data_IF_380197781586
#
_entry.id   IF_380197781586
#
_cell.length_a   1.000
_cell.length_b   1.000
_cell.length_c   1.000
_cell.angle_alpha   90.00
_cell.angle_beta   90.00
_cell.angle_gamma   90.00
#
_symmetry.space_group_name_H-M   'P 1'
#
loop_
_entity.id
_entity.type
_entity.pdbx_description
1 polymer ?
#
# COMPACT_ATOMS: atom_id res chain seq x y z
N UNK A 1 -8.98 -10.17 13.61
CA UNK A 1 -8.07 -11.34 14.49
C UNK A 1 -6.65 -10.81 13.56
N UNK A 2 -5.62 -10.06 14.07
CA UNK A 2 -4.79 -9.47 13.73
C UNK A 2 -3.60 -11.15 13.03
N UNK A 3 -2.87 -10.58 12.08
CA UNK A 3 -1.87 -11.50 11.31
C UNK A 3 -1.20 -12.17 12.22
N UNK A 4 -0.60 -11.78 13.21
CA UNK A 4 -0.13 -13.18 14.28
C UNK A 4 -0.21 -13.95 15.01
N UNK A 5 -2.13 -13.78 15.60
CA UNK A 5 -3.00 -14.31 15.95
C UNK A 5 -3.52 -15.19 14.59
N UNK A 6 -3.87 -15.01 13.50
CA UNK A 6 -4.15 -15.89 12.38
C UNK A 6 -3.65 -17.50 12.35
N UNK A 7 -4.51 -18.44 12.00
CA UNK A 7 -3.94 -19.87 11.86
C UNK A 7 -4.74 -20.54 10.71
N UNK A 8 -4.32 -21.28 9.43
CA UNK A 8 -5.08 -22.09 8.97
C UNK A 8 -6.02 -22.97 9.19
N UNK A 9 -5.84 -23.43 10.93
CA UNK A 9 -6.69 -24.40 11.39
C UNK A 9 -7.96 -23.14 11.92
N UNK A 10 -7.42 -22.00 12.46
CA UNK A 10 -9.05 -21.08 12.50
C UNK A 10 -10.20 -20.78 11.46
N UNK A 11 -8.91 -20.39 10.73
CA UNK A 11 -9.99 -20.52 9.17
C UNK A 11 -10.46 -21.87 8.29
N UNK A 12 -10.06 -22.73 8.70
CA UNK A 12 -10.72 -23.99 8.48
C UNK A 12 -12.03 -24.40 9.12
N UNK A 13 -11.94 -23.71 10.55
CA UNK A 13 -12.92 -23.63 11.92
C UNK A 13 -14.09 -23.17 11.17
N UNK A 14 -13.58 -21.44 11.02
CA UNK A 14 -14.86 -20.27 10.73
C UNK A 14 -15.53 -21.07 9.22
N UNK A 15 -14.83 -21.14 8.59
CA UNK A 15 -15.53 -21.19 6.55
C UNK A 15 -15.81 -22.91 6.39
N UNK A 16 -16.19 -23.76 7.57
CA UNK A 16 -16.55 -25.06 7.49
C UNK A 16 -15.62 -25.84 6.38
N UNK A 17 -14.38 -25.22 5.56
CA UNK A 17 -13.65 -26.28 5.29
C UNK A 17 -12.50 -27.04 5.50
N UNK A 18 -12.31 -28.07 5.08
CA UNK A 18 -11.54 -29.18 5.89
C UNK A 18 -9.81 -28.57 6.15
N UNK A 19 -9.14 -28.62 6.74
CA UNK A 19 -7.90 -27.85 6.65
C UNK A 19 -6.99 -28.66 5.65
N UNK A 20 -7.46 -29.89 5.51
CA UNK A 20 -6.29 -30.28 4.18
C UNK A 20 -6.54 -30.14 2.84
N UNK A 21 -8.05 -29.29 2.63
CA UNK A 21 -8.16 -28.48 1.71
C UNK A 21 -8.15 -27.62 1.34
N UNK A 22 -7.50 -26.37 2.77
CA UNK A 22 -7.06 -25.34 2.46
C UNK A 22 -5.49 -25.69 2.14
N UNK A 23 -5.24 -26.77 2.66
CA UNK A 23 -3.62 -26.72 2.03
C UNK A 23 -2.92 -27.65 0.94
N UNK A 24 -4.48 -27.75 0.07
CA UNK A 24 -4.18 -27.96 -1.18
C UNK A 24 -3.85 -26.91 -2.35
N UNK A 25 -4.13 -25.77 -1.76
CA UNK A 25 -4.68 -24.39 -2.29
C UNK A 25 -3.17 -23.00 -1.96
N UNK A 26 -2.95 -23.44 -0.50
CA UNK A 26 -1.84 -23.13 -0.02
C UNK A 26 -1.17 -23.63 0.47
N UNK A 27 0.36 -23.60 0.22
CA UNK A 27 1.20 -24.38 1.15
C UNK A 27 1.51 -24.17 2.85
N UNK A 28 1.50 -22.66 2.72
CA UNK A 28 1.65 -21.50 3.78
C UNK A 28 0.58 -20.81 4.21
N UNK A 29 0.76 -20.46 5.34
CA UNK A 29 -0.35 -19.23 5.61
C UNK A 29 0.37 -17.93 4.82
N UNK A 30 1.23 -18.02 4.65
CA UNK A 30 2.04 -16.97 3.89
C UNK A 30 1.69 -16.53 2.47
N UNK A 31 1.67 -17.71 1.57
CA UNK A 31 0.83 -18.39 0.55
C UNK A 31 -0.60 -17.32 0.17
N UNK A 32 -1.22 -17.57 0.92
CA UNK A 32 -2.77 -16.94 1.70
C UNK A 32 -2.23 -15.88 2.31
N UNK A 33 -1.82 -15.14 2.34
CA UNK A 33 -1.26 -13.68 2.50
C UNK A 33 -0.84 -12.77 1.53
N UNK A 34 -0.15 -13.52 0.86
CA UNK A 34 0.28 -12.91 -0.57
C UNK A 34 -0.52 -12.68 -1.18
N UNK A 35 -1.69 -14.09 -1.44
CA UNK A 35 -2.69 -14.10 -2.53
C UNK A 35 -4.26 -13.19 -2.38
N UNK A 36 -3.81 -12.63 -0.88
CA UNK A 36 -4.80 -11.72 -0.41
C UNK A 36 -3.68 -9.72 -0.66
N UNK A 37 -3.11 -10.24 -1.04
CA UNK A 37 -2.46 -9.11 -1.32
C UNK A 37 -2.31 -8.59 -2.30
N UNK A 38 -2.21 -9.17 -3.51
CA UNK A 38 -2.27 -9.44 -5.02
C UNK A 38 -3.94 -9.03 -5.50
N UNK A 39 -4.68 -9.86 -4.63
CA UNK A 39 -6.38 -9.06 -4.92
C UNK A 39 -6.73 -7.96 -3.87
N UNK A 40 -5.92 -7.35 -3.18
CA UNK A 40 -6.11 -6.01 -2.72
C UNK A 40 -5.25 -4.74 -3.33
N UNK A 41 -4.50 -4.76 -4.24
CA UNK A 41 -3.36 -4.48 -4.65
C UNK A 41 -3.97 -3.94 -5.76
N UNK A 42 -4.59 -5.02 -6.58
CA UNK A 42 -5.59 -5.10 -8.22
C UNK A 42 -6.84 -3.99 -7.80
N UNK A 43 -7.60 -4.57 -6.78
CA UNK A 43 -8.47 -3.69 -6.00
C UNK A 43 -8.60 -2.03 -6.07
N UNK A 44 -7.22 -2.14 -5.28
CA UNK A 44 -6.87 -0.77 -4.77
C UNK A 44 -6.27 -0.11 -6.15
N UNK A 45 -5.80 -0.37 -7.27
CA UNK A 45 -5.08 0.19 -8.28
C UNK A 45 -6.37 0.80 -9.04
N UNK A 46 -7.22 -0.33 -9.43
CA UNK A 46 -8.17 0.12 -10.29
C UNK A 46 -8.99 1.10 -9.82
N UNK A 47 -9.54 1.41 -8.39
CA UNK A 47 -10.49 2.01 -7.57
C UNK A 47 -8.81 3.39 -7.66
N UNK A 48 -8.41 3.18 -7.70
CA UNK A 48 -7.26 4.96 -7.69
C UNK A 48 -6.95 5.31 -8.70
N UNK A 49 -7.30 4.65 -9.80
CA UNK A 49 -7.40 5.00 -11.41
C UNK A 49 -8.57 5.41 -11.99
N UNK A 50 -9.48 4.81 -11.62
CA UNK A 50 -10.77 5.32 -12.30
C UNK A 50 -11.59 6.49 -11.24
N UNK A 51 -10.42 6.73 -9.88
CA UNK A 51 -10.84 7.97 -9.38
C UNK A 51 -9.70 9.16 -9.73
N UNK A 52 -8.97 8.90 -10.51
CA UNK A 52 -8.35 10.16 -11.49
C UNK A 52 -9.00 10.52 -12.52
N UNK A 53 -8.40 12.34 -12.34
CA UNK A 53 -9.09 12.79 -13.41
C UNK A 53 -7.73 13.45 -14.23
N UNK A 54 -7.87 13.93 -15.79
CA UNK A 54 -6.80 14.84 -16.37
C UNK A 54 -6.38 16.35 -15.48
N UNK A 55 -5.00 16.22 -15.60
CA UNK A 55 -4.28 17.58 -15.14
C UNK A 55 -5.04 18.20 -13.59
N UNK A 56 -4.81 16.87 -12.97
CA UNK A 56 -4.61 17.03 -11.25
C UNK A 56 -3.48 17.65 -10.97
N UNK A 57 -4.12 18.69 -10.21
CA UNK A 57 -2.82 19.44 -8.69
C UNK A 57 -2.23 17.86 -8.15
N UNK A 58 -0.72 17.98 -7.90
CA UNK A 58 0.01 17.28 -6.87
C UNK A 58 -0.60 17.18 -5.43
N UNK A 59 -1.57 17.82 -5.06
CA UNK A 59 -2.60 17.86 -3.53
C UNK A 59 -3.75 16.96 -3.98
N UNK A 60 -4.51 17.29 -4.98
CA UNK A 60 -5.73 16.39 -5.33
C UNK A 60 -5.20 14.96 -5.22
N UNK A 61 -4.08 14.87 -6.78
CA UNK A 61 -3.57 13.97 -6.62
C UNK A 61 -3.54 12.48 -5.27
N UNK A 62 -2.26 13.22 -4.58
CA UNK A 62 -1.48 12.84 -3.48
C UNK A 62 -2.82 12.32 -2.15
N UNK A 63 -4.09 12.94 -1.83
CA UNK A 63 -5.36 12.98 -1.42
C UNK A 63 -6.12 11.81 -1.34
N UNK A 64 -6.41 11.43 -3.04
CA UNK A 64 -6.73 10.45 -3.57
C UNK A 64 -6.01 9.16 -3.22
N UNK A 65 -4.68 9.36 -3.72
CA UNK A 65 -3.84 8.11 -3.97
C UNK A 65 -4.24 7.62 -1.86
N UNK A 66 -4.21 8.80 -0.83
CA UNK A 66 -4.20 8.31 0.53
C UNK A 66 -5.56 7.81 0.91
N UNK A 67 -6.57 8.34 0.37
CA UNK A 67 -7.91 8.06 0.92
C UNK A 67 -8.37 6.97 0.04
N UNK A 68 -7.96 6.05 -1.67
CA UNK A 68 -8.31 4.96 -1.61
C UNK A 68 -7.44 4.09 -1.27
N UNK A 69 -6.32 4.49 -0.94
CA UNK A 69 -5.56 3.15 -0.33
C UNK A 69 -5.86 2.59 1.19
N UNK A 70 -6.25 3.75 2.08
CA UNK A 70 -7.22 3.65 3.43
C UNK A 70 -8.31 3.16 3.20
N UNK A 71 -8.78 3.25 2.35
CA UNK A 71 -10.67 2.74 2.46
C UNK A 71 -10.53 1.01 2.13
N UNK A 72 -9.32 0.20 1.74
CA UNK A 72 -9.71 -1.10 2.00
C UNK A 72 -8.70 -1.64 2.81
N UNK A 73 -9.34 -1.90 3.97
CA UNK A 73 -9.03 -2.26 5.59
C UNK A 73 -7.95 -4.12 5.09
N UNK A 74 -7.20 -3.99 3.77
CA UNK A 74 -6.74 -4.96 3.82
C UNK A 74 -5.38 -4.55 3.15
N UNK A 75 -5.44 -3.90 2.01
CA UNK A 75 -4.38 -3.37 1.22
C UNK A 75 -3.29 -2.81 2.30
N UNK A 76 -3.18 -1.81 2.68
CA UNK A 76 -2.41 -1.14 3.77
C UNK A 76 -1.60 -2.09 4.94
N UNK A 77 -2.41 -2.88 5.68
CA UNK A 77 -2.21 -3.56 6.30
C UNK A 77 -1.56 -4.79 6.07
N UNK A 78 -1.06 -5.32 4.54
CA UNK A 78 -0.56 -6.36 4.22
C UNK A 78 0.58 -6.26 3.31
N UNK A 79 1.19 -4.61 2.84
CA UNK A 79 1.62 -3.82 2.09
C UNK A 79 2.91 -3.26 3.12
N UNK A 80 2.55 -3.38 4.45
CA UNK A 80 3.25 -3.22 5.29
C UNK A 80 4.27 -4.57 5.82
N UNK A 81 3.51 -5.46 5.61
CA UNK A 81 4.03 -6.77 6.16
C UNK A 81 4.51 -7.83 5.31
N UNK A 82 4.58 -6.75 3.64
CA UNK A 82 4.80 -7.99 2.82
C UNK A 82 6.05 -8.46 2.68
N UNK A 83 7.57 -7.95 2.59
CA UNK A 83 8.44 -8.41 2.40
C UNK A 83 9.00 -8.85 3.89
N UNK A 84 8.99 -8.56 5.13
CA UNK A 84 8.94 -8.76 6.47
C UNK A 84 9.03 -10.04 6.50
N UNK A 85 7.33 -10.29 6.43
CA UNK A 85 6.60 -11.61 7.01
C UNK A 85 6.06 -12.44 5.99
N UNK A 86 5.58 -11.99 5.02
CA UNK A 86 4.98 -12.63 3.82
C UNK A 86 6.06 -13.19 2.98
N UNK A 87 6.84 -12.38 2.26
CA UNK A 87 7.85 -13.10 1.31
C UNK A 87 9.16 -14.02 1.75
N UNK A 88 9.22 -13.69 2.69
CA UNK A 88 10.27 -14.54 3.07
C UNK A 88 10.25 -16.03 3.68
N UNK A 89 8.76 -16.18 3.94
CA UNK A 89 8.21 -17.52 3.74
C UNK A 89 7.16 -17.99 2.87
N UNK A 90 7.22 -17.79 1.40
CA UNK A 90 7.06 -18.07 0.60
C UNK A 90 7.70 -18.36 -0.81
N UNK A 91 7.41 -19.70 -1.51
CA UNK A 91 8.21 -20.50 -2.59
C UNK A 91 9.14 -19.71 -3.44
N UNK A 92 10.38 -19.63 -3.99
CA UNK A 92 10.99 -18.85 -5.60
C UNK A 92 9.56 -18.62 -6.38
N UNK A 93 9.01 -19.68 -6.82
CA UNK A 93 8.24 -19.64 -7.77
C UNK A 93 6.74 -19.02 -8.00
N UNK A 94 6.36 -19.07 -6.53
CA UNK A 94 5.22 -18.26 -6.24
C UNK A 94 5.75 -16.77 -6.10
N UNK A 95 6.76 -16.26 -5.32
CA UNK A 95 7.38 -15.21 -5.18
C UNK A 95 7.47 -14.46 -6.75
N UNK A 96 8.27 -15.33 -7.63
CA UNK A 96 8.20 -14.70 -9.03
C UNK A 96 6.87 -14.38 -9.80
N UNK A 97 5.74 -15.41 -9.79
CA UNK A 97 4.52 -14.48 -10.00
C UNK A 97 4.31 -13.62 -9.58
N UNK A 98 3.89 -13.30 -7.84
CA UNK A 98 3.57 -12.64 -7.19
C UNK A 98 4.02 -11.20 -8.03
N UNK A 99 5.51 -10.63 -8.32
CA UNK A 99 6.36 -9.88 -8.53
C UNK A 99 5.33 -9.53 -9.92
N UNK A 100 5.39 -10.45 -10.98
CA UNK A 100 4.82 -9.96 -11.83
C UNK A 100 3.67 -9.30 -11.78
N UNK A 101 2.55 -9.92 -11.06
CA UNK A 101 1.69 -9.13 -11.13
C UNK A 101 1.72 -7.39 -10.61
N UNK A 102 2.80 -7.48 -9.54
CA UNK A 102 3.14 -6.17 -9.00
C UNK A 102 3.89 -5.35 -9.93
N UNK A 103 4.31 -5.94 -11.29
CA UNK A 103 5.17 -5.00 -12.12
C UNK A 103 3.93 -4.49 -13.13
N UNK A 104 2.86 -4.97 -13.34
CA UNK A 104 1.36 -4.43 -14.02
C UNK A 104 1.02 -3.65 -13.42
N UNK A 105 0.81 -4.03 -12.08
CA UNK A 105 0.41 -2.80 -11.40
C UNK A 105 0.95 -1.58 -11.08
N UNK A 106 2.33 -1.63 -10.89
CA UNK A 106 3.33 -0.28 -10.86
C UNK A 106 3.03 -0.15 -12.69
N UNK A 107 2.85 -0.84 -13.48
CA UNK A 107 2.70 0.24 -15.13
C UNK A 107 1.40 0.61 -15.49
N UNK A 108 0.35 -0.05 -15.22
CA UNK A 108 -0.77 0.39 -15.16
C UNK A 108 -0.90 2.19 -14.28
N UNK A 109 -0.63 2.10 -13.27
CA UNK A 109 -0.76 3.07 -12.69
C UNK A 109 0.20 4.40 -12.97
N UNK A 110 0.93 3.60 -13.65
CA UNK A 110 2.38 5.01 -14.34
C UNK A 110 1.55 5.79 -15.14
N UNK A 111 1.01 4.87 -16.12
CA UNK A 111 0.07 4.87 -17.55
C UNK A 111 -0.75 6.23 -17.20
N UNK A 112 -1.83 5.81 -16.22
CA UNK A 112 -2.88 6.52 -15.23
C UNK A 112 -1.90 8.23 -14.64
N UNK A 113 -0.99 7.92 -13.85
CA UNK A 113 -0.22 9.09 -13.27
C UNK A 113 0.36 10.17 -14.45
N UNK A 114 1.15 9.59 -15.52
CA UNK A 114 0.96 10.00 -16.55
C UNK A 114 0.19 10.91 -16.71
N UNK A 115 -0.90 10.67 -17.53
CA UNK A 115 -1.77 11.55 -17.95
C UNK A 115 -2.49 12.57 -16.83
N UNK A 116 -2.50 12.12 -15.60
CA UNK A 116 -3.30 12.57 -14.50
C UNK A 116 -2.30 13.62 -14.10
N UNK A 117 -1.25 13.69 -13.74
CA UNK A 117 -0.26 14.60 -13.82
C UNK A 117 0.45 15.49 -15.03
N UNK A 118 0.16 15.01 -15.80
CA UNK A 118 1.00 15.25 -17.33
C UNK A 118 2.89 15.39 -16.99
N UNK A 119 3.02 14.13 -16.49
CA UNK A 119 4.10 13.76 -16.19
C UNK A 119 4.92 12.70 -17.41
N UNK A 120 6.31 12.73 -17.82
CA UNK A 120 6.87 11.50 -18.74
C UNK A 120 6.60 10.67 -17.96
N UNK A 121 6.80 9.20 -18.93
CA UNK A 121 6.37 7.78 -18.63
C UNK A 121 7.19 7.97 -17.04
N UNK A 122 8.85 8.21 -17.68
CA UNK A 122 9.89 8.10 -16.80
C UNK A 122 9.67 8.74 -15.39
N UNK A 123 8.89 9.87 -15.63
CA UNK A 123 8.49 10.69 -14.31
C UNK A 123 7.38 9.99 -13.32
N UNK A 124 6.57 9.72 -14.53
CA UNK A 124 5.47 8.59 -13.40
C UNK A 124 5.77 7.46 -12.79
N UNK A 125 6.46 6.70 -13.55
CA UNK A 125 7.04 5.55 -12.62
C UNK A 125 7.63 6.15 -11.39
N UNK A 126 9.10 7.00 -11.28
CA UNK A 126 9.50 7.24 -10.28
C UNK A 126 8.31 7.56 -9.31
N UNK A 127 7.39 8.25 -9.40
CA UNK A 127 6.30 9.04 -8.83
C UNK A 127 5.65 7.84 -8.38
N UNK A 128 5.21 6.72 -8.66
CA UNK A 128 4.69 5.56 -8.32
C UNK A 128 5.21 4.93 -7.64
N UNK A 129 6.50 4.40 -8.01
CA UNK A 129 7.20 3.57 -6.53
C UNK A 129 7.73 4.63 -5.55
N UNK A 130 7.92 6.21 -5.65
CA UNK A 130 8.42 6.89 -4.53
C UNK A 130 6.93 6.92 -3.73
N UNK A 131 6.00 6.98 -4.23
CA UNK A 131 4.49 6.93 -3.52
C UNK A 131 4.16 5.57 -2.64
N UNK A 132 4.55 4.83 -3.19
CA UNK A 132 4.86 3.16 -2.88
C UNK A 132 5.49 3.12 -1.17
N UNK A 133 7.05 3.87 -1.23
CA UNK A 133 7.82 3.50 -0.18
C UNK A 133 7.45 5.00 1.07
N UNK A 134 7.05 5.84 0.50
CA UNK A 134 6.06 6.76 1.44
C UNK A 134 4.68 6.53 2.25
N UNK A 135 3.93 5.63 0.92
CA UNK A 135 3.22 5.25 1.80
C UNK A 135 3.32 4.18 2.84
N UNK A 136 4.28 3.74 2.80
CA UNK A 136 4.36 2.44 3.78
C UNK A 136 5.08 3.35 4.64
N UNK A 137 6.02 3.78 4.82
CA UNK A 137 6.69 5.00 6.23
C UNK A 137 5.44 5.64 6.55
N UNK A 138 4.36 6.55 5.88
CA UNK A 138 4.00 7.42 6.62
C UNK A 138 2.56 6.68 7.31
N UNK A 139 2.24 5.16 6.94
CA UNK A 139 0.81 4.42 7.92
C UNK A 139 1.61 3.54 8.40
N UNK A 140 3.00 3.24 8.60
CA UNK A 140 3.73 2.43 9.69
C UNK A 140 3.13 2.80 11.54
N UNK A 141 3.40 4.05 11.65
CA UNK A 141 2.79 4.52 12.85
C UNK A 141 1.56 4.39 13.56
N UNK A 142 0.41 4.38 12.22
CA UNK A 142 -0.86 3.41 12.48
C UNK A 142 -0.74 2.35 13.06
N UNK A 143 -0.24 1.50 13.09
CA UNK A 143 -0.06 0.17 13.35
C UNK A 143 0.43 -0.26 14.58
N UNK A 144 0.82 1.33 15.64
CA UNK A 144 1.22 0.75 17.07
C UNK A 144 0.13 0.60 17.57
N UNK A 145 -0.48 0.01 19.15
CA UNK A 145 -1.33 0.09 20.37
C UNK A 145 -2.16 1.21 19.93
N UNK A 146 -3.70 1.28 20.08
CA UNK A 146 -4.20 2.25 20.36
C UNK A 146 -4.33 3.28 21.77
N UNK A 147 -4.40 4.30 21.67
CA UNK A 147 -3.50 4.95 22.88
C UNK A 147 -5.31 5.92 23.40
N UNK A 148 -6.28 5.79 22.40
CA UNK A 148 -6.92 6.37 22.22
C UNK A 148 -8.21 6.74 23.64
N UNK A 149 -8.24 5.52 24.69
CA UNK A 149 -8.72 5.57 25.75
C UNK A 149 -7.80 6.17 27.22
N UNK A 150 -6.69 6.59 26.85
CA UNK A 150 -5.44 7.12 28.00
C UNK A 150 -5.60 8.40 27.75
N UNK A 151 -5.48 8.70 29.53
CA UNK A 151 -5.21 10.35 29.48
C UNK A 151 -3.36 10.61 29.24
N UNK A 152 -3.16 10.95 28.23
CA UNK A 152 -1.71 11.11 28.06
C UNK A 152 -1.01 12.72 28.01
N UNK A 153 -0.18 12.91 28.64
CA UNK A 153 0.50 14.38 28.62
C UNK A 153 0.33 15.14 27.23
N UNK A 154 0.37 16.11 27.12
CA UNK A 154 0.30 17.42 25.80
C UNK A 154 1.11 17.17 25.40
N UNK A 155 2.68 16.75 25.25
CA UNK A 155 3.86 16.74 24.74
C UNK A 155 3.15 15.29 23.95
N UNK A 156 3.23 14.57 24.69
CA UNK A 156 2.90 13.10 24.10
C UNK A 156 1.60 12.95 22.78
N UNK A 157 0.63 13.44 23.03
CA UNK A 157 -0.38 14.17 21.96
C UNK A 157 -0.03 15.05 21.09
N UNK A 158 0.56 16.06 21.51
CA UNK A 158 1.18 16.51 20.11
C UNK A 158 2.13 15.94 19.40
N UNK A 159 3.27 15.11 19.89
CA UNK A 159 3.82 13.80 19.26
C UNK A 159 2.42 12.93 18.36
N UNK A 160 1.99 12.25 18.81
CA UNK A 160 1.01 11.43 18.04
C UNK A 160 0.32 12.31 16.75
N UNK A 161 -0.07 13.57 17.11
CA UNK A 161 -0.86 14.36 16.32
C UNK A 161 0.10 14.91 14.84
N UNK A 162 1.52 15.33 15.23
CA UNK A 162 2.32 15.10 14.10
C UNK A 162 3.05 14.28 13.43
N UNK A 163 2.45 12.68 13.64
CA UNK A 163 2.69 11.71 13.03
C UNK A 163 1.71 11.24 12.27
N UNK A 164 0.60 11.71 12.01
CA UNK A 164 -0.72 11.60 11.57
C UNK A 164 -0.62 11.26 10.10
N UNK A 165 -0.67 10.24 9.35
CA UNK A 165 -0.44 9.63 8.77
C UNK A 165 -0.73 10.29 7.25
N UNK A 166 -2.22 10.48 7.48
CA UNK A 166 -2.49 11.34 6.10
C UNK A 166 -2.03 12.92 5.42
N UNK A 167 -2.10 13.62 6.86
CA UNK A 167 -0.78 15.04 6.73
C UNK A 167 0.69 14.87 6.25
N UNK A 168 1.18 13.58 7.13
CA UNK A 168 2.31 13.59 6.66
C UNK A 168 2.82 12.97 5.26
N UNK A 169 1.95 11.93 4.72
CA UNK A 169 1.76 11.44 3.26
C UNK A 169 1.43 12.77 2.34
N UNK A 170 0.56 13.14 2.44
CA UNK A 170 0.14 14.07 1.29
C UNK A 170 1.39 15.41 1.26
N UNK A 171 1.52 16.38 2.61
CA UNK A 171 2.69 16.98 2.51
C UNK A 171 3.73 16.82 1.71
N UNK A 172 4.45 14.88 2.10
CA UNK A 172 5.65 14.55 1.51
C UNK A 172 5.15 14.16 -0.19
N UNK A 173 4.31 13.79 -0.34
CA UNK A 173 3.99 13.49 -1.79
C UNK A 173 3.78 14.83 -2.59
N UNK A 174 3.36 15.25 -1.98
CA UNK A 174 3.71 17.05 -2.92
C UNK A 174 4.92 17.48 -3.07
N UNK A 175 5.54 17.71 -2.14
CA UNK A 175 6.72 17.97 -2.12
C UNK A 175 7.96 17.34 -3.29
N UNK A 176 7.26 16.15 -3.48
CA UNK A 176 8.24 14.92 -4.01
C UNK A 176 7.71 15.20 -5.44
N UNK A 177 6.08 14.99 -6.34
CA UNK A 177 5.89 15.17 -6.99
C UNK A 177 6.50 16.34 -7.58
N UNK A 178 6.03 17.37 -7.33
CA UNK A 178 6.89 18.84 -7.48
C UNK A 178 8.62 18.76 -8.03
N UNK A 179 9.06 18.46 -6.94
CA UNK A 179 10.25 18.10 -7.18
C UNK A 179 11.03 16.94 -8.57
N UNK A 180 10.36 15.66 -8.74
CA UNK A 180 10.09 15.12 -9.72
C UNK A 180 9.46 16.25 -11.04
N UNK A 181 9.08 16.69 -10.93
CA UNK A 181 8.44 17.57 -12.09
C UNK A 181 9.46 18.65 -12.77
N UNK A 182 10.18 19.45 -11.54
CA UNK A 182 11.13 20.44 -11.54
C UNK A 182 12.35 19.49 -12.38
N UNK A 183 12.57 18.79 -12.09
CA UNK A 183 14.31 18.52 -12.38
C UNK A 183 14.39 17.30 -13.45
N UNK A 184 13.34 17.43 -14.62
CA UNK A 184 13.48 17.31 -15.59
C UNK A 184 13.36 18.75 -16.80
N UNK A 185 13.35 19.44 -16.18
CA UNK A 185 13.49 21.31 -16.85
C UNK A 185 15.01 21.63 -16.49
N UNK A 186 15.55 21.11 -15.79
CA UNK A 186 16.87 21.48 -15.19
C UNK A 186 18.09 20.64 -16.21
N UNK A 187 17.48 19.68 -16.66
CA UNK A 187 18.35 18.98 -17.52
C UNK A 187 18.54 19.07 -19.35
N UNK A 188 18.09 19.74 -19.91
CA UNK A 188 17.62 21.06 -21.01
C UNK A 188 18.52 22.01 -20.99
#
# INVERSE_FOLDING_TARGET
VGYEAFSMAQLAKKTGVAKGTLYLYFQTREELFLTLYEQSLIRWSQAFIDDLSDSMTSKAYSQKLFSTASADGTFLPLLIRLEHMIEHNVDIPRLISSKQVFILQVEALAEATSMSLSLSEAQAIEVVKTMGVLLIGATQGDQGPSLDHEELPEDVQNLIVSFSSEPLFTKNAVRIIEGIRTEAVSNI
#
